data_IF_760039574234
#
_entry.id   IF_760039574234
#
_cell.length_a   1.000
_cell.length_b   1.000
_cell.length_c   1.000
_cell.angle_alpha   90.00
_cell.angle_beta   90.00
_cell.angle_gamma   90.00
#
_symmetry.space_group_name_H-M   'P 1'
#
loop_
_entity.id
_entity.type
_entity.pdbx_description
1 polymer ?
#
# COMPACT_ATOMS: atom_id res chain seq x y z
N UNK A 1 -10.35 -10.70 6.77
CA UNK A 1 -11.80 -9.77 6.43
C UNK A 1 -11.53 -8.26 5.25
N UNK A 2 -12.25 -7.96 5.49
CA UNK A 2 -12.21 -6.72 4.82
C UNK A 2 -11.68 -5.63 4.90
N UNK A 3 -10.24 -5.05 4.04
CA UNK A 3 -9.78 -4.38 4.80
C UNK A 3 -10.05 -2.99 4.13
N UNK A 4 -10.53 -2.04 4.68
CA UNK A 4 -11.69 -1.10 4.88
C UNK A 4 -11.24 -0.16 5.58
N UNK A 5 -11.31 1.09 5.14
CA UNK A 5 -11.10 2.38 5.77
C UNK A 5 -12.52 2.86 6.71
N UNK A 6 -12.70 2.61 7.79
CA UNK A 6 -13.82 2.72 8.85
C UNK A 6 -14.00 3.83 9.79
N UNK A 7 -14.35 4.91 9.88
CA UNK A 7 -14.36 5.74 10.69
C UNK A 7 -15.60 5.34 12.27
N UNK A 8 -14.52 5.08 13.43
CA UNK A 8 -15.64 4.33 14.67
C UNK A 8 -14.98 5.17 15.80
N UNK A 9 -16.36 5.50 16.58
CA UNK A 9 -16.18 6.49 18.05
C UNK A 9 -15.10 5.65 18.80
N UNK A 10 -14.28 6.58 19.52
CA UNK A 10 -13.38 6.18 20.28
C UNK A 10 -13.26 5.26 20.99
N UNK A 11 -14.80 5.24 21.98
CA UNK A 11 -15.00 4.15 23.01
C UNK A 11 -14.71 3.12 22.99
N UNK A 12 -15.71 2.85 21.38
CA UNK A 12 -15.52 1.57 20.55
C UNK A 12 -14.73 1.17 20.35
N UNK A 13 -13.38 1.71 19.75
CA UNK A 13 -12.29 1.85 19.25
C UNK A 13 -11.17 0.85 20.48
N UNK A 14 -11.27 1.81 21.67
CA UNK A 14 -10.70 1.36 22.67
C UNK A 14 -11.08 0.31 23.38
N UNK A 15 -12.72 0.07 23.47
CA UNK A 15 -12.71 -1.81 23.96
C UNK A 15 -12.12 -2.49 23.28
N UNK A 16 -12.28 -2.29 21.52
CA UNK A 16 -11.65 -3.53 20.76
C UNK A 16 -9.78 -3.33 20.86
N UNK A 17 -9.68 -2.40 21.19
CA UNK A 17 -7.82 -2.24 21.94
C UNK A 17 -7.70 -2.83 22.61
N UNK A 18 -8.50 -3.13 23.65
CA UNK A 18 -7.96 -3.78 24.89
C UNK A 18 -8.55 -5.22 24.52
N UNK A 19 -9.69 -5.65 24.25
CA UNK A 19 -9.74 -6.92 23.71
C UNK A 19 -8.88 -7.62 22.79
N UNK A 20 -7.50 -6.72 22.02
CA UNK A 20 -7.00 -7.43 20.97
C UNK A 20 -5.86 -8.18 22.17
N UNK A 21 -5.70 -9.80 21.48
CA UNK A 21 -4.55 -10.16 21.62
C UNK A 21 -3.35 -9.64 21.12
N UNK A 22 -3.05 -9.10 20.20
CA UNK A 22 -1.81 -8.91 19.48
C UNK A 22 -0.94 -7.41 20.75
N UNK A 23 -1.33 -7.34 21.33
CA UNK A 23 -1.36 -6.32 22.59
C UNK A 23 -0.26 -4.68 22.51
N UNK A 24 -1.31 -4.26 21.64
CA UNK A 24 -1.15 -2.78 21.01
C UNK A 24 -0.57 -2.22 21.86
N UNK A 25 0.91 -1.19 21.25
CA UNK A 25 1.07 -0.30 22.24
C UNK A 25 0.66 1.44 21.40
N UNK A 26 -0.37 1.84 22.03
CA UNK A 26 -0.98 3.22 21.81
C UNK A 26 -0.09 4.38 22.18
N UNK A 27 -0.02 5.07 21.43
CA UNK A 27 0.45 6.83 21.58
C UNK A 27 -0.47 7.72 21.32
N UNK A 28 -0.74 8.66 22.02
CA UNK A 28 -1.11 9.57 21.73
C UNK A 28 -0.77 11.03 21.88
N UNK A 29 0.16 11.68 20.39
CA UNK A 29 0.66 12.44 19.88
C UNK A 29 -0.27 14.06 19.72
N UNK A 30 -0.47 14.89 20.12
CA UNK A 30 -0.90 16.44 19.90
C UNK A 30 0.29 16.78 18.94
N UNK A 31 -0.52 17.01 17.50
CA UNK A 31 -0.07 18.13 16.69
C UNK A 31 0.67 19.17 17.08
N UNK A 32 2.10 19.56 16.19
CA UNK A 32 2.50 20.95 16.88
C UNK A 32 1.74 22.28 16.55
N UNK A 33 1.87 23.04 17.33
CA UNK A 33 0.84 23.94 17.23
C UNK A 33 1.06 25.10 16.19
N UNK A 34 2.02 25.28 15.13
CA UNK A 34 1.79 25.51 13.66
C UNK A 34 1.01 25.01 12.51
N UNK A 35 1.16 23.58 12.64
CA UNK A 35 0.04 22.81 11.73
C UNK A 35 -0.97 22.76 12.48
N UNK A 36 -1.12 22.67 13.59
CA UNK A 36 -2.39 22.89 14.63
C UNK A 36 -2.94 23.99 13.78
N UNK A 37 -2.43 25.28 14.16
CA UNK A 37 -3.14 26.50 13.61
C UNK A 37 -3.84 26.99 12.30
N UNK A 38 -3.03 25.56 11.63
CA UNK A 38 -3.26 26.14 10.44
C UNK A 38 -4.45 24.33 9.41
N UNK A 39 -4.36 23.54 10.33
CA UNK A 39 -5.26 22.44 10.13
C UNK A 39 -7.24 23.02 10.34
N UNK A 40 -7.63 22.26 8.67
CA UNK A 40 -8.95 22.47 8.40
C UNK A 40 -9.56 21.18 9.18
N UNK A 41 -9.70 21.20 10.29
CA UNK A 41 -10.96 20.19 10.91
C UNK A 41 -11.74 19.96 10.03
N UNK A 42 -12.71 20.71 9.35
CA UNK A 42 -13.97 20.38 8.46
C UNK A 42 -13.33 19.51 6.93
N UNK A 43 -12.34 20.45 6.89
CA UNK A 43 -11.87 19.72 5.21
C UNK A 43 -11.31 18.38 5.54
N UNK A 44 -10.80 17.87 6.90
CA UNK A 44 -10.10 16.88 7.27
C UNK A 44 -11.36 15.48 7.46
N UNK A 45 -12.33 15.56 7.60
CA UNK A 45 -13.87 15.24 8.34
C UNK A 45 -14.34 14.56 7.03
N UNK A 46 -14.33 15.77 6.00
CA UNK A 46 -14.86 15.84 5.11
C UNK A 46 -14.20 14.63 3.46
N UNK A 47 -13.23 14.98 4.00
CA UNK A 47 -12.05 13.87 3.46
C UNK A 47 -12.20 12.29 3.54
N UNK A 48 -12.31 12.06 5.28
CA UNK A 48 -12.32 10.63 6.11
C UNK A 48 -14.09 10.45 5.46
N UNK A 49 -14.40 10.87 5.36
CA UNK A 49 -16.24 10.52 4.84
C UNK A 49 -15.88 10.03 3.83
N UNK A 50 -15.27 10.88 2.57
CA UNK A 50 -15.02 10.53 1.48
C UNK A 50 -14.37 8.88 1.21
N UNK A 51 -13.53 8.88 1.73
CA UNK A 51 -12.66 7.48 2.18
C UNK A 51 -13.32 6.19 2.70
N UNK A 52 -14.21 6.47 3.69
CA UNK A 52 -14.76 5.57 4.33
C UNK A 52 -15.58 4.59 3.50
N UNK A 53 -15.22 3.47 3.40
CA UNK A 53 -15.55 2.24 3.15
C UNK A 53 -14.94 1.40 1.62
N UNK A 54 -13.72 2.48 1.65
CA UNK A 54 -12.70 2.25 0.57
C UNK A 54 -11.69 1.45 1.14
N UNK A 55 -11.11 0.56 -0.10
CA UNK A 55 -9.84 -0.44 0.47
C UNK A 55 -8.84 0.16 0.97
N UNK A 56 -8.41 -0.09 1.98
CA UNK A 56 -7.14 0.20 2.95
C UNK A 56 -5.89 -0.38 2.18
N UNK A 57 -5.10 0.11 1.21
CA UNK A 57 -3.84 0.32 0.78
C UNK A 57 -3.49 -0.82 0.22
N UNK A 58 -3.78 -2.16 0.21
CA UNK A 58 -3.48 -3.58 0.32
C UNK A 58 -3.01 -3.71 -0.89
N UNK A 59 -2.97 -3.23 -2.42
CA UNK A 59 -2.97 -3.34 -3.57
C UNK A 59 -1.41 -2.78 -3.27
N UNK A 60 -0.77 -1.83 -2.43
CA UNK A 60 0.10 -1.33 -1.82
C UNK A 60 1.31 -2.29 -1.33
N UNK A 61 0.33 -2.42 0.08
CA UNK A 61 1.25 -3.79 1.07
C UNK A 61 1.89 -4.69 0.42
N UNK A 62 1.71 -5.30 -0.48
CA UNK A 62 2.62 -6.80 -1.38
C UNK A 62 3.43 -5.74 -2.08
N UNK A 63 3.49 -4.96 -1.86
CA UNK A 63 5.24 -4.15 -2.60
C UNK A 63 6.10 -3.75 -1.75
N UNK A 64 5.53 -3.63 -0.66
CA UNK A 64 6.14 -2.87 0.94
C UNK A 64 7.22 -3.41 1.38
N UNK A 65 7.41 -4.73 0.75
CA UNK A 65 8.29 -5.38 1.15
C UNK A 65 9.84 -5.64 0.15
N UNK A 66 9.35 -5.53 -0.58
CA UNK A 66 10.32 -5.33 -2.01
C UNK A 66 10.65 -3.83 -2.49
N UNK A 67 11.46 -3.30 -1.53
CA UNK A 67 11.92 -2.15 -1.92
C UNK A 67 13.37 -2.06 -3.05
N UNK A 68 13.84 -3.37 -2.96
CA UNK A 68 15.24 -3.12 -3.67
C UNK A 68 15.16 -4.21 -4.53
N UNK A 69 15.78 -4.15 -5.59
CA UNK A 69 16.21 -4.59 -7.12
C UNK A 69 17.40 -6.48 -6.11
N UNK A 70 17.68 -5.61 -5.48
CA UNK A 70 18.78 -7.05 -4.96
C UNK A 70 19.00 -6.89 -3.04
N UNK A 71 19.13 -7.55 -2.20
CA UNK A 71 19.10 -7.80 -0.97
C UNK A 71 17.88 -7.84 -0.08
N UNK A 72 16.88 -8.32 -0.78
CA UNK A 72 15.95 -8.24 0.00
C UNK A 72 15.44 -9.49 0.31
N UNK A 73 16.53 -10.87 0.14
CA UNK A 73 16.63 -12.06 0.35
C UNK A 73 17.90 -12.33 -0.15
N UNK A 74 18.35 -13.34 1.52
CA UNK A 74 19.57 -14.10 1.37
C UNK A 74 19.69 -15.26 0.56
N UNK A 75 20.96 -15.48 0.09
CA UNK A 75 21.37 -15.86 -0.72
C UNK A 75 21.33 -17.14 -0.51
N UNK A 76 20.29 -18.39 -1.06
CA UNK A 76 20.82 -18.43 -2.65
C UNK A 76 19.68 -18.11 -3.47
N UNK A 77 18.32 -17.41 -2.53
CA UNK A 77 17.34 -17.65 -3.31
C UNK A 77 17.38 -16.30 -3.61
N UNK A 78 16.97 -15.85 -5.17
CA UNK A 78 16.50 -15.03 -6.28
C UNK A 78 15.00 -14.20 -6.03
N UNK A 79 14.89 -12.79 -5.82
CA UNK A 79 13.74 -12.18 -5.99
C UNK A 79 13.15 -12.77 -6.74
N UNK A 80 13.56 -12.65 -8.55
CA UNK A 80 13.00 -13.09 -9.06
C UNK A 80 11.84 -14.86 -9.79
N UNK A 81 12.91 -15.49 -8.42
CA UNK A 81 12.19 -17.07 -8.78
C UNK A 81 11.11 -16.99 -7.01
N UNK A 82 11.52 -16.60 -6.48
CA UNK A 82 10.76 -16.70 -4.81
C UNK A 82 9.27 -16.10 -5.76
N UNK A 83 9.40 -14.42 -5.79
CA UNK A 83 7.95 -13.63 -6.43
C UNK A 83 7.67 -14.33 -7.58
N UNK A 84 8.26 -14.51 -8.34
CA UNK A 84 7.10 -15.67 -9.24
C UNK A 84 6.65 -17.00 -8.94
N UNK A 85 7.67 -17.48 -8.12
CA UNK A 85 7.12 -18.80 -7.15
C UNK A 85 5.67 -18.66 -6.74
N UNK A 86 6.10 -17.64 -5.56
CA UNK A 86 4.77 -17.48 -4.29
C UNK A 86 3.54 -16.29 -5.14
N UNK A 87 3.88 -15.71 -6.21
CA UNK A 87 2.84 -15.08 -6.86
C UNK A 87 1.89 -15.96 -7.94
N UNK A 88 2.61 -17.02 -8.57
CA UNK A 88 2.41 -18.17 -9.48
C UNK A 88 1.53 -19.67 -8.67
N UNK A 89 1.74 -19.59 -7.20
CA UNK A 89 1.20 -20.54 -6.67
C UNK A 89 0.00 -19.87 -5.90
N UNK A 90 -0.10 -18.79 -5.46
CA UNK A 90 -1.33 -17.98 -4.72
C UNK A 90 -2.19 -17.52 -5.96
N UNK A 91 -1.97 -17.38 -7.11
CA UNK A 91 -2.23 -17.10 -8.42
C UNK A 91 -3.19 -18.03 -8.54
N UNK A 92 -2.58 -19.52 -8.54
CA UNK A 92 -3.37 -21.17 -8.45
C UNK A 92 -4.24 -21.33 -7.39
N UNK A 93 -3.86 -20.55 -5.57
CA UNK A 93 -4.73 -20.99 -4.46
C UNK A 93 -6.13 -20.19 -4.54
N UNK A 94 -5.92 -18.93 -5.21
CA UNK A 94 -6.78 -17.63 -4.84
C UNK A 94 -7.30 -17.23 -6.01
N UNK A 95 -7.39 -17.22 -7.28
CA UNK A 95 -7.33 -16.60 -8.52
C UNK A 95 -7.48 -15.62 -8.28
N UNK A 96 -9.69 -15.24 -7.91
CA UNK A 96 -10.08 -14.13 -7.87
C UNK A 96 -9.08 -12.72 -6.90
N UNK A 97 -8.51 -13.44 -5.88
CA UNK A 97 -8.26 -12.12 -4.91
C UNK A 97 -6.50 -11.96 -5.69
N UNK A 98 -6.00 -12.70 -6.05
CA UNK A 98 -4.62 -12.89 -6.90
C UNK A 98 -4.96 -11.65 -8.27
N UNK A 99 -6.27 -11.88 -8.69
CA UNK A 99 -6.03 -10.75 -9.71
C UNK A 99 -6.65 -9.41 -8.98
N UNK A 100 -7.65 -9.32 -8.22
CA UNK A 100 -7.45 -7.66 -7.60
C UNK A 100 -6.32 -7.62 -7.29
N UNK A 101 -5.03 -7.78 -6.83
CA UNK A 101 -3.85 -7.31 -6.10
C UNK A 101 -2.65 -7.33 -7.01
N UNK A 102 -2.35 -8.21 -7.68
CA UNK A 102 -1.05 -7.82 -8.59
C UNK A 102 -1.45 -7.79 -9.68
N UNK A 103 -2.73 -8.36 -10.70
CA UNK A 103 -2.92 -8.46 -12.12
C UNK A 103 -2.80 -6.60 -12.51
N UNK A 104 -3.81 -6.38 -11.83
CA UNK A 104 -4.59 -5.12 -11.59
C UNK A 104 -3.53 -3.54 -11.02
N UNK A 105 -2.50 -3.92 -9.96
CA UNK A 105 -1.41 -3.26 -9.90
C UNK A 105 -0.54 -3.23 -11.15
N UNK A 106 0.38 -4.34 -11.33
CA UNK A 106 1.36 -4.89 -12.23
C UNK A 106 0.79 -3.90 -13.65
N UNK A 107 -0.39 -4.25 -14.02
CA UNK A 107 -0.95 -3.41 -15.19
C UNK A 107 -1.06 -2.11 -15.31
N UNK A 108 -0.75 -1.28 -14.52
CA UNK A 108 -1.13 -0.15 -14.06
C UNK A 108 0.36 0.36 -13.89
N UNK A 109 1.61 -0.56 -13.47
CA UNK A 109 2.69 0.01 -13.50
C UNK A 109 3.18 -0.57 -14.98
N UNK A 110 2.35 -1.63 -15.92
CA UNK A 110 3.28 -1.05 -17.66
C UNK A 110 2.36 -0.57 -18.69
N UNK A 111 1.64 0.03 -17.68
CA UNK A 111 0.34 1.10 -18.28
C UNK A 111 -0.21 0.13 -19.77
N UNK A 112 -0.50 -1.32 -19.09
CA UNK A 112 -1.64 -2.05 -19.72
C UNK A 112 -2.83 -2.33 -18.99
N UNK A 113 -3.67 -3.07 -19.92
CA UNK A 113 -4.99 -3.09 -18.99
C UNK A 113 -5.24 -4.84 -18.96
N UNK A 114 -5.93 -5.44 -17.97
CA UNK A 114 -6.70 -6.65 -18.20
C UNK A 114 -5.56 -8.47 -18.58
N UNK A 115 -4.27 -8.13 -18.84
CA UNK A 115 -3.07 -8.83 -18.56
C UNK A 115 -3.32 -9.69 -17.31
N UNK A 116 -3.03 -10.84 -17.66
CA UNK A 116 -2.93 -11.78 -16.27
C UNK A 116 -1.41 -11.58 -15.98
N UNK A 117 -0.74 -12.51 -14.65
CA UNK A 117 0.63 -12.41 -14.26
C UNK A 117 1.35 -12.99 -15.07
N UNK A 118 0.89 -14.18 -16.41
CA UNK A 118 1.21 -14.60 -16.91
C UNK A 118 1.70 -14.17 -18.70
N UNK A 119 0.41 -13.11 -18.96
CA UNK A 119 1.01 -12.22 -20.38
C UNK A 119 1.49 -10.99 -19.67
N UNK A 120 1.65 -10.54 -18.52
CA UNK A 120 2.66 -9.58 -17.82
C UNK A 120 3.88 -10.07 -18.14
N UNK A 121 4.70 -11.33 -17.46
CA UNK A 121 5.41 -11.90 -17.86
C UNK A 121 6.14 -11.50 -19.03
N UNK A 122 5.01 -12.41 -20.35
CA UNK A 122 5.34 -12.01 -21.85
C UNK A 122 5.90 -10.24 -22.18
N UNK A 123 5.14 -9.47 -21.81
CA UNK A 123 5.14 -8.39 -21.75
C UNK A 123 5.95 -8.04 -21.36
N UNK A 124 6.65 -7.83 -20.18
CA UNK A 124 8.16 -7.20 -19.86
C UNK A 124 9.52 -7.82 -20.42
N UNK A 125 9.02 -8.83 -21.02
CA UNK A 125 10.22 -9.60 -22.03
C UNK A 125 10.01 -8.51 -22.92
N UNK A 126 8.98 -8.40 -23.80
CA UNK A 126 9.11 -7.70 -24.94
C UNK A 126 9.49 -5.80 -24.90
N UNK A 127 9.33 -5.58 -23.53
CA UNK A 127 9.58 -4.46 -23.30
C UNK A 127 11.14 -3.96 -22.95
N UNK A 128 11.79 -5.14 -22.91
CA UNK A 128 13.13 -5.33 -21.90
C UNK A 128 13.32 -4.95 -20.94
N UNK A 129 12.30 -4.92 -20.15
CA UNK A 129 12.18 -4.55 -18.19
C UNK A 129 12.23 -5.95 -17.89
N UNK A 130 13.08 -5.76 -16.61
CA UNK A 130 13.38 -7.36 -16.08
C UNK A 130 12.21 -7.10 -14.39
N UNK A 131 11.54 -7.97 -14.61
CA UNK A 131 10.62 -8.26 -13.33
C UNK A 131 11.02 -7.29 -12.19
N UNK A 132 11.77 -7.33 -11.72
CA UNK A 132 12.55 -7.10 -10.47
C UNK A 132 12.13 -5.72 -10.62
N UNK A 133 12.76 -4.74 -12.06
CA UNK A 133 12.32 -3.04 -12.02
C UNK A 133 10.69 -2.89 -11.90
N UNK A 134 10.09 -3.82 -12.54
CA UNK A 134 8.69 -3.63 -12.61
C UNK A 134 8.23 -3.98 -10.74
N UNK A 135 8.78 -4.87 -9.91
CA UNK A 135 8.24 -4.38 -8.64
C UNK A 135 8.58 -3.31 -8.04
N UNK A 136 9.68 -2.84 -7.98
CA UNK A 136 9.88 -1.10 -7.18
C UNK A 136 9.47 -0.18 -7.82
N UNK A 137 8.59 -0.29 -9.32
CA UNK A 137 8.15 1.08 -9.29
C UNK A 137 6.98 1.31 -8.29
N UNK A 138 7.16 2.81 -7.98
CA UNK A 138 6.43 3.12 -6.91
C UNK A 138 4.97 3.12 -7.07
N UNK A 139 3.85 3.08 -6.40
CA UNK A 139 2.37 2.86 -6.29
C UNK A 139 2.13 4.96 -6.73
N UNK A 140 1.40 5.01 -7.62
CA UNK A 140 1.10 6.64 -7.52
C UNK A 140 -0.38 6.95 -6.76
N UNK A 141 -0.60 7.85 -5.76
CA UNK A 141 -1.37 7.61 -4.88
C UNK A 141 -2.86 8.62 -6.30
N UNK A 142 -2.75 8.82 -7.66
CA UNK A 142 -3.86 9.05 -8.06
C UNK A 142 -4.72 7.88 -9.02
N UNK A 143 -3.51 6.29 -8.93
CA UNK A 143 -4.54 5.29 -9.50
C UNK A 143 -5.43 4.96 -8.92
N UNK A 144 -6.07 4.90 -9.60
CA UNK A 144 -7.78 4.07 -9.33
C UNK A 144 -8.05 3.22 -9.82
N UNK A 145 -8.16 1.91 -8.53
CA UNK A 145 -8.37 0.52 -9.25
C UNK A 145 -10.06 0.29 -9.14
N UNK A 146 -10.34 -1.09 -9.72
CA UNK A 146 -11.82 -1.72 -9.78
C UNK A 146 -12.67 -1.31 -8.45
N UNK A 147 -11.91 -1.13 -7.47
CA UNK A 147 -12.82 -1.11 -6.41
C UNK A 147 -12.41 -0.15 -5.36
N UNK A 148 -12.32 0.96 -6.22
CA UNK A 148 -11.87 1.98 -5.79
C UNK A 148 -10.34 2.74 -5.58
N UNK A 149 -10.66 3.78 -4.77
CA UNK A 149 -9.24 4.34 -4.60
C UNK A 149 -8.88 4.23 -3.27
N UNK A 150 -7.82 3.40 -3.53
CA UNK A 150 -6.68 3.00 -2.65
C UNK A 150 -5.78 4.14 -1.82
N UNK A 151 -5.77 3.89 -0.46
CA UNK A 151 -4.94 4.83 0.29
C UNK A 151 -4.38 4.03 1.44
N UNK A 152 -3.08 4.35 1.50
CA UNK A 152 -2.28 3.72 2.74
C UNK A 152 -2.31 4.58 3.94
N UNK A 153 -1.99 4.29 4.92
CA UNK A 153 -2.21 5.13 6.08
C UNK A 153 -1.48 6.35 6.20
N UNK A 154 -0.20 6.56 5.61
CA UNK A 154 0.80 7.38 5.53
C UNK A 154 0.16 8.58 4.98
N UNK A 155 -0.32 7.89 2.94
CA UNK A 155 -0.86 8.80 2.50
C UNK A 155 -2.07 9.71 2.67
N UNK A 156 -2.93 8.94 3.56
CA UNK A 156 -4.35 9.09 4.28
C UNK A 156 -4.52 10.65 5.10
N UNK A 157 -3.45 10.35 5.83
CA UNK A 157 -2.96 11.30 7.01
C UNK A 157 -2.36 12.26 6.68
N UNK A 158 -1.55 12.73 5.71
CA UNK A 158 -0.92 13.53 4.69
C UNK A 158 -2.05 14.65 4.07
N UNK A 159 -3.02 13.83 3.35
CA UNK A 159 -4.63 14.42 3.10
C UNK A 159 -4.85 15.08 4.31
N UNK A 160 -5.17 14.25 5.29
CA UNK A 160 -5.83 15.32 6.42
C UNK A 160 -5.06 16.31 7.23
N UNK A 161 -3.45 16.64 7.34
CA UNK A 161 -2.53 17.65 8.12
C UNK A 161 -2.73 18.38 6.58
N UNK A 162 -2.16 18.31 5.43
CA UNK A 162 -2.00 19.08 4.16
C UNK A 162 -2.79 19.66 3.48
N UNK A 163 -4.06 18.98 2.83
CA UNK A 163 -4.72 19.52 2.63
C UNK A 163 -4.69 18.90 0.83
N UNK A 164 -4.94 20.27 0.31
CA UNK A 164 -4.36 20.31 -1.22
C UNK A 164 -3.18 20.26 -2.05
N UNK A 165 -2.00 20.20 -0.88
CA UNK A 165 -0.18 19.88 -0.63
C UNK A 165 -0.51 18.38 -1.03
N UNK A 166 -0.90 17.81 -0.44
CA UNK A 166 -1.11 16.44 -0.63
C UNK A 166 -1.25 15.83 -1.88
N UNK A 167 -1.75 16.70 -2.93
CA UNK A 167 -1.80 15.33 -4.22
C UNK A 167 -0.85 16.22 -5.23
N UNK A 168 0.22 16.43 -4.27
CA UNK A 168 1.87 16.64 -5.01
C UNK A 168 2.84 15.53 -3.84
N UNK A 169 2.25 15.32 -3.03
CA UNK A 169 3.28 13.96 -2.18
C UNK A 169 2.77 12.63 -2.71
N UNK A 170 3.36 11.53 -2.96
CA UNK A 170 3.71 10.37 -3.78
C UNK A 170 4.24 9.45 -2.33
N UNK A 171 3.10 8.85 -1.77
CA UNK A 171 3.72 7.76 -0.37
C UNK A 171 3.53 6.37 -1.13
N UNK A 172 4.58 5.55 -0.97
CA UNK A 172 4.48 4.21 -0.62
C UNK A 172 4.57 3.47 0.68
N UNK A 173 3.72 3.07 1.30
CA UNK A 173 3.63 2.73 2.36
C UNK A 173 5.04 1.16 2.85
N UNK A 174 5.96 2.04 3.63
CA UNK A 174 7.18 1.46 3.61
C UNK A 174 6.97 0.68 5.51
N UNK A 175 6.94 -1.43 5.01
CA UNK A 175 7.43 -2.02 6.66
C UNK A 175 8.70 -2.08 6.49
N UNK A 176 9.18 -1.29 7.92
CA UNK A 176 10.88 -1.66 8.05
C UNK A 176 10.49 -3.03 8.41
N UNK A 177 11.17 -4.01 7.24
CA UNK A 177 12.28 -5.07 8.30
C UNK A 177 13.49 -4.48 8.96
N UNK A 178 14.28 -5.74 10.05
CA UNK A 178 14.63 -4.96 10.90
C UNK A 178 16.01 -5.16 10.78
N UNK A 179 16.32 -4.95 9.36
CA UNK A 179 17.76 -4.80 9.05
C UNK A 179 17.83 -3.22 7.94
N UNK A 180 16.88 -2.59 8.09
CA UNK A 180 17.09 -1.04 7.64
C UNK A 180 18.04 -0.29 8.51
N UNK A 181 19.51 -0.44 8.24
CA UNK A 181 20.37 0.44 8.95
C UNK A 181 19.87 1.93 8.05
N UNK A 182 18.83 2.70 8.77
CA UNK A 182 18.92 4.06 8.28
C UNK A 182 20.13 5.55 8.45
N UNK A 183 20.88 5.22 7.22
CA UNK A 183 22.33 5.99 7.37
C UNK A 183 21.63 7.43 7.36
N UNK A 184 21.64 8.45 7.92
CA UNK A 184 21.73 9.42 7.31
C UNK A 184 22.81 10.21 6.65
#
# INVERSE_FOLDING_TARGET
>A
GEEIIVAIPWEEWWELALKDSSNPQIALLPLHPEIRAKFNSTAAWEYTRSMSGKPYGYHNMIFSWIDTVVDNYSPPLDAHLVVISVMSMWTRLQPAYSANIWNETLNKRLWTEGLDLHDIIVEIEKHWIPFDELLIIPERDEWEYNDGKSTTCVAFLLSIVFGPISSSIQVTEFILSHDASVKW
#
